data_IF_810170056916
#
_entry.id   IF_810170056916
#
_cell.length_a   1.000
_cell.length_b   1.000
_cell.length_c   1.000
_cell.angle_alpha   90.00
_cell.angle_beta   90.00
_cell.angle_gamma   90.00
#
_symmetry.space_group_name_H-M   'P 1'
#
loop_
_entity.id
_entity.type
_entity.pdbx_description
1 polymer ?
#
# COMPACT_ATOMS: atom_id res chain seq x y z
N UNK A 1 -18.41 20.84 0.88
CA UNK A 1 -17.85 19.61 1.74
C UNK A 1 -16.43 20.44 2.26
N UNK A 2 -16.78 20.25 3.62
CA UNK A 2 -15.73 21.10 4.78
C UNK A 2 -14.30 19.56 4.41
N UNK A 3 -13.47 20.19 4.34
CA UNK A 3 -12.10 19.07 4.01
C UNK A 3 -12.13 18.82 5.18
N UNK A 4 -12.31 18.81 6.54
CA UNK A 4 -12.01 17.87 7.90
C UNK A 4 -12.01 16.69 7.69
N UNK A 5 -13.46 16.46 7.08
CA UNK A 5 -13.66 15.21 7.56
C UNK A 5 -13.30 14.02 6.25
N UNK A 6 -13.18 14.40 5.52
CA UNK A 6 -12.34 13.41 4.29
C UNK A 6 -10.74 13.10 4.97
N UNK A 7 -9.87 13.90 5.38
CA UNK A 7 -8.53 14.26 5.98
C UNK A 7 -8.64 13.32 7.50
N UNK A 8 -9.90 13.59 8.11
CA UNK A 8 -9.93 12.31 8.82
C UNK A 8 -9.89 10.84 8.89
N UNK A 9 -10.88 10.77 7.57
CA UNK A 9 -11.25 9.30 7.24
C UNK A 9 -9.47 8.89 6.55
N UNK A 10 -9.14 9.87 5.90
CA UNK A 10 -7.33 9.62 5.15
C UNK A 10 -6.49 9.18 6.51
N UNK A 11 -6.67 10.09 7.45
CA UNK A 11 -6.07 9.94 8.81
C UNK A 11 -6.06 8.24 9.12
N UNK A 12 -7.34 7.82 9.56
CA UNK A 12 -7.83 6.67 9.94
C UNK A 12 -6.98 5.59 9.08
N UNK A 13 -7.74 5.74 7.77
CA UNK A 13 -7.26 4.42 7.07
C UNK A 13 -5.83 4.30 6.84
N UNK A 14 -4.64 5.75 6.52
CA UNK A 14 -3.50 5.77 6.74
C UNK A 14 -2.69 4.79 8.11
N UNK A 15 -3.34 5.23 9.27
CA UNK A 15 -3.20 4.63 10.93
C UNK A 15 -3.24 3.00 11.13
N UNK A 16 -4.36 2.51 10.23
CA UNK A 16 -4.77 1.21 10.18
C UNK A 16 -3.33 0.51 9.15
N UNK A 17 -3.36 1.39 8.22
CA UNK A 17 -2.38 0.23 7.39
C UNK A 17 -1.07 -0.01 8.04
N UNK A 18 -0.65 1.53 8.59
CA UNK A 18 0.67 1.33 9.12
C UNK A 18 0.63 0.01 10.39
N UNK A 19 -0.44 -0.22 10.89
CA UNK A 19 -0.40 -1.10 11.90
C UNK A 19 -0.76 -2.56 11.52
N UNK A 20 -1.05 -2.48 10.45
CA UNK A 20 -1.06 -3.89 9.74
C UNK A 20 0.09 -4.07 8.88
N UNK A 21 0.78 -3.02 8.60
CA UNK A 21 2.59 -3.43 7.70
C UNK A 21 3.42 -3.59 9.53
N UNK A 22 3.24 -2.92 10.85
CA UNK A 22 4.30 -3.23 11.77
C UNK A 22 3.61 -4.38 12.58
N UNK A 23 2.63 -5.17 12.45
CA UNK A 23 1.87 -6.00 13.62
C UNK A 23 1.88 -7.23 12.94
N UNK A 24 1.70 -7.11 11.92
CA UNK A 24 1.83 -8.53 10.93
C UNK A 24 2.82 -8.88 10.14
N UNK A 25 3.32 -10.02 10.35
CA UNK A 25 4.01 -11.03 9.55
C UNK A 25 3.88 -11.40 8.13
N UNK A 26 2.77 -11.88 7.97
CA UNK A 26 2.18 -12.61 6.95
C UNK A 26 2.19 -11.77 5.57
N UNK A 27 2.76 -11.66 4.49
CA UNK A 27 3.14 -10.92 3.44
C UNK A 27 2.06 -10.08 2.89
N UNK A 28 1.01 -11.49 2.50
CA UNK A 28 -0.49 -10.72 2.26
C UNK A 28 -1.13 -9.48 2.91
N UNK A 29 -1.11 -9.79 4.32
CA UNK A 29 -1.39 -8.42 5.36
C UNK A 29 -0.58 -7.49 4.87
N UNK A 30 0.81 -7.29 4.96
CA UNK A 30 1.50 -6.66 5.00
C UNK A 30 1.02 -5.66 3.56
N UNK A 31 1.16 -6.01 2.43
CA UNK A 31 0.46 -5.60 1.27
C UNK A 31 -0.42 -5.01 1.21
N UNK A 32 -1.73 -5.67 2.02
CA UNK A 32 -3.30 -4.71 2.51
C UNK A 32 -2.79 -3.82 2.93
N UNK A 33 -1.47 -3.70 4.15
CA UNK A 33 -1.35 -2.24 5.12
C UNK A 33 -1.36 -1.23 3.77
N UNK A 34 -0.22 -1.88 3.42
CA UNK A 34 0.44 -0.29 2.08
C UNK A 34 -0.31 -0.36 1.36
N UNK A 35 -1.64 -0.89 0.99
CA UNK A 35 -2.62 -0.60 0.01
C UNK A 35 -3.48 0.68 1.07
N UNK A 36 -3.82 0.70 1.86
CA UNK A 36 -4.80 1.07 2.48
C UNK A 36 -4.04 2.57 2.78
N UNK A 37 -2.44 2.66 3.34
CA UNK A 37 -2.23 3.88 3.05
C UNK A 37 -1.32 3.97 1.83
N UNK A 38 -1.35 3.91 0.57
CA UNK A 38 -1.67 4.04 -0.52
C UNK A 38 -3.03 4.94 -1.23
N UNK A 39 -4.13 4.01 -0.30
CA UNK A 39 -5.61 5.14 -0.65
C UNK A 39 -5.70 6.18 0.24
N UNK A 40 -4.95 6.32 1.38
CA UNK A 40 -5.44 7.07 2.33
C UNK A 40 -4.65 8.24 1.54
N UNK A 41 -3.37 8.28 0.71
CA UNK A 41 -3.10 9.46 0.27
C UNK A 41 -3.83 10.13 -0.96
N UNK A 42 -4.34 8.58 -1.85
CA UNK A 42 -5.20 9.17 -3.20
C UNK A 42 -6.33 10.14 -2.70
N UNK A 43 -7.22 9.60 -1.40
CA UNK A 43 -8.44 10.35 -0.69
C UNK A 43 -8.16 12.01 -0.60
N UNK A 44 -6.85 11.72 0.09
CA UNK A 44 -5.72 13.40 0.31
C UNK A 44 -5.79 13.92 -1.22
N UNK A 45 -5.34 13.52 -1.71
CA UNK A 45 -5.22 14.36 -3.46
C UNK A 45 -6.53 14.70 -4.22
N UNK A 46 -7.34 13.71 -3.82
CA UNK A 46 -8.73 14.26 -4.55
C UNK A 46 -9.45 14.66 -3.68
N UNK A 47 -9.27 14.94 -2.31
CA UNK A 47 -9.97 16.05 -1.77
C UNK A 47 -9.38 17.62 -1.61
N UNK A 48 -8.17 17.43 -1.26
CA UNK A 48 -7.21 18.67 -1.60
C UNK A 48 -7.68 19.28 -3.44
N UNK A 49 -7.85 18.26 -3.98
CA UNK A 49 -8.08 18.84 -5.25
C UNK A 49 -9.69 19.38 -5.89
N UNK A 50 -10.38 18.99 -4.86
CA UNK A 50 -11.88 19.03 -5.07
C UNK A 50 -11.86 20.39 -3.97
N UNK A 51 -11.14 20.68 -3.01
CA UNK A 51 -11.66 21.91 -2.06
C UNK A 51 -10.83 23.42 -3.07
N UNK A 52 -9.70 23.06 -3.65
CA UNK A 52 -8.97 24.20 -4.62
C UNK A 52 -9.36 24.36 -5.45
N UNK A 53 -10.01 23.57 -6.44
CA UNK A 53 -11.19 23.58 -7.36
C UNK A 53 -10.34 23.78 -8.33
N UNK A 54 -9.09 22.90 -8.69
CA UNK A 54 -7.90 23.39 -9.30
C UNK A 54 -8.68 23.18 -10.69
N UNK A 55 -8.54 23.79 -11.77
CA UNK A 55 -8.90 24.02 -12.84
C UNK A 55 -8.25 22.74 -14.02
N UNK A 56 -6.84 22.27 -13.89
CA UNK A 56 -6.22 21.18 -14.53
C UNK A 56 -6.66 19.82 -13.57
N UNK A 57 -6.87 19.67 -12.69
CA UNK A 57 -7.46 18.40 -11.63
C UNK A 57 -6.00 17.64 -11.03
N UNK A 58 -5.24 18.39 -10.79
CA UNK A 58 -3.62 17.69 -10.98
C UNK A 58 -4.01 16.71 -9.53
N UNK A 59 -4.96 17.30 -8.39
CA UNK A 59 -5.27 16.07 -7.40
C UNK A 59 -5.24 14.89 -8.15
N UNK A 60 -6.25 15.32 -8.85
CA UNK A 60 -6.77 13.75 -9.47
C UNK A 60 -6.19 12.93 -10.52
N UNK A 61 -5.22 13.70 -10.95
CA UNK A 61 -4.25 13.46 -12.31
C UNK A 61 -3.31 12.32 -11.30
N UNK A 62 -2.90 13.01 -10.40
CA UNK A 62 -1.57 12.42 -9.35
C UNK A 62 -2.33 10.79 -8.91
N UNK A 63 -4.02 11.07 -8.24
CA UNK A 63 -3.93 9.65 -7.83
C UNK A 63 -4.29 8.78 -8.59
N UNK A 64 -5.09 9.19 -9.64
CA UNK A 64 -4.72 8.63 -10.84
C UNK A 64 -3.58 7.37 -11.54
N UNK A 65 -2.21 8.36 -11.18
CA UNK A 65 -0.66 7.39 -11.41
C UNK A 65 -0.51 6.68 -10.43
N UNK A 66 -1.09 6.97 -9.01
CA UNK A 66 -0.42 6.33 -7.44
C UNK A 66 -1.71 4.99 -8.07
N UNK A 67 -3.13 4.71 -8.05
CA UNK A 67 -3.49 3.72 -8.66
C UNK A 67 -3.18 2.67 -9.56
N UNK A 68 -2.40 3.17 -10.51
CA UNK A 68 -1.64 2.27 -11.69
C UNK A 68 -0.59 1.72 -11.26
N UNK A 69 0.27 2.36 -10.49
CA UNK A 69 1.91 2.06 -9.87
C UNK A 69 1.42 1.33 -8.68
N UNK A 70 0.03 1.46 -8.15
CA UNK A 70 -0.08 0.41 -6.98
C UNK A 70 -0.52 -0.73 -7.42
N UNK A 71 -1.30 -1.03 -8.36
CA UNK A 71 -2.24 -1.89 -9.27
C UNK A 71 -0.84 -2.86 -9.39
N UNK A 72 0.05 -1.95 -10.34
CA UNK A 72 1.31 -2.93 -11.30
C UNK A 72 2.22 -3.94 -9.37
N UNK A 73 2.37 -3.17 -8.98
CA UNK A 73 3.05 -3.21 -7.63
C UNK A 73 2.17 -4.64 -7.03
N UNK A 74 1.27 -4.78 -6.78
CA UNK A 74 0.16 -5.48 -6.21
C UNK A 74 0.48 -6.75 -7.30
N UNK A 75 0.05 -6.47 -8.33
CA UNK A 75 0.32 -7.58 -9.04
C UNK A 75 1.68 -8.58 -9.56
N UNK A 76 2.93 -7.68 -8.91
CA UNK A 76 4.02 -8.11 -9.20
C UNK A 76 4.21 -8.94 -7.69
N UNK A 77 4.23 -8.04 -6.45
CA UNK A 77 4.19 -8.59 -5.06
C UNK A 77 3.45 -10.01 -5.11
N UNK A 78 2.34 -9.88 -5.49
CA UNK A 78 1.18 -10.94 -5.57
C UNK A 78 2.05 -12.22 -5.97
N UNK A 79 2.49 -12.13 -7.73
CA UNK A 79 3.16 -13.10 -8.31
C UNK A 79 4.68 -13.74 -7.25
N UNK A 80 5.37 -12.93 -6.56
CA UNK A 80 6.67 -13.33 -5.81
C UNK A 80 5.73 -14.16 -4.44
N UNK A 81 5.04 -13.50 -3.96
CA UNK A 81 4.41 -14.02 -2.85
C UNK A 81 3.43 -15.77 -3.11
N UNK A 82 3.29 -16.06 -4.23
CA UNK A 82 2.74 -17.15 -4.57
C UNK A 82 3.87 -18.14 -4.83
N UNK A 83 5.08 -17.97 -5.58
CA UNK A 83 6.05 -18.20 -5.88
C UNK A 83 6.74 -18.98 -4.74
N UNK A 84 6.84 -18.18 -3.58
CA UNK A 84 7.49 -18.32 -2.34
C UNK A 84 6.53 -19.66 -1.98
N UNK A 85 5.31 -19.25 -1.70
CA UNK A 85 4.49 -20.11 -1.07
C UNK A 85 4.26 -21.81 -1.13
N UNK A 86 4.40 -21.70 -2.63
CA UNK A 86 4.69 -22.76 -3.51
C UNK A 86 5.64 -23.18 -3.40
N UNK A 87 6.35 -22.76 -3.05
CA UNK A 87 7.81 -23.23 -2.66
C UNK A 87 8.10 -23.67 -1.25
N UNK A 88 7.60 -22.92 -0.58
CA UNK A 88 7.87 -23.07 1.02
C UNK A 88 7.12 -23.04 1.73
N UNK A 89 5.50 -23.22 0.93
CA UNK A 89 4.41 -23.52 1.83
C UNK A 89 4.17 -22.55 3.37
N UNK A 90 4.47 -21.36 3.15
CA UNK A 90 3.65 -20.30 3.44
C UNK A 90 4.80 -19.03 3.39
N UNK A 91 4.56 -17.73 3.70
CA UNK A 91 4.47 -16.22 3.28
C UNK A 91 5.29 -15.47 4.55
N UNK A 92 5.47 -15.94 5.08
CA UNK A 92 6.32 -15.16 6.78
C UNK A 92 7.29 -14.41 5.84
N UNK A 93 7.11 -12.86 6.20
CA UNK A 93 8.00 -11.81 6.16
C UNK A 93 9.33 -12.23 6.44
N UNK A 94 9.32 -12.43 7.93
CA UNK A 94 10.82 -13.18 8.71
C UNK A 94 11.54 -14.10 8.01
N UNK A 95 10.83 -15.38 7.57
CA UNK A 95 11.28 -16.18 7.05
C UNK A 95 12.07 -15.56 5.51
N UNK A 96 11.26 -14.89 4.58
CA UNK A 96 11.85 -14.66 3.50
C UNK A 96 13.24 -13.75 3.71
N UNK A 97 13.15 -12.92 4.70
CA UNK A 97 14.46 -12.10 5.06
C UNK A 97 15.57 -13.38 5.36
N UNK A 98 15.11 -14.65 6.27
CA UNK A 98 16.39 -15.39 6.80
C UNK A 98 16.71 -15.96 5.33
N UNK A 99 15.59 -16.49 4.45
CA UNK A 99 16.28 -17.68 2.85
C UNK A 99 17.56 -16.33 1.95
N UNK A 100 17.13 -15.38 2.23
CA UNK A 100 18.02 -13.96 1.76
C UNK A 100 18.70 -14.26 2.39
N UNK A 101 19.14 -13.94 3.59
CA UNK A 101 20.49 -13.74 4.27
C UNK A 101 21.56 -15.84 3.89
N UNK A 102 20.28 -16.49 3.93
CA UNK A 102 21.05 -18.06 3.51
C UNK A 102 21.57 -17.61 1.95
N UNK A 103 21.26 -16.68 1.32
CA UNK A 103 21.57 -16.80 -0.16
C UNK A 103 22.81 -15.93 -0.27
N UNK A 104 23.18 -14.75 0.55
CA UNK A 104 24.01 -13.86 0.96
C UNK A 104 25.49 -14.73 0.89
N UNK A 105 25.37 -15.98 2.50
CA UNK A 105 26.11 -16.52 2.60
C UNK A 105 26.55 -17.91 1.77
N UNK A 106 26.47 -17.92 1.12
CA UNK A 106 26.79 -19.32 -0.01
C UNK A 106 27.90 -18.31 -1.16
#
# INVERSE_FOLDING_TARGET
>A
MPLWWPLVVASGLFAIGVYGVLARRNAVLVLMGVELMLNAVNLNFVAFDAQLRDVLHGGQTFALFVIVIAAAEIGLALAIVLLVFRTHGHIDVDELRELADREASR
#
